data_IF_934004661268
#
_entry.id   IF_934004661268
#
_cell.length_a   1.000
_cell.length_b   1.000
_cell.length_c   1.000
_cell.angle_alpha   90.00
_cell.angle_beta   90.00
_cell.angle_gamma   90.00
#
_symmetry.space_group_name_H-M   'P 1'
#
loop_
_entity.id
_entity.type
_entity.pdbx_description
1 polymer ?
#
# COMPACT_ATOMS: atom_id res chain seq x y z
N UNK A 1 -24.01 30.89 -13.48
CA UNK A 1 -24.05 29.49 -12.64
C UNK A 1 -23.68 28.36 -13.07
N UNK A 2 -23.55 27.75 -14.42
CA UNK A 2 -23.50 26.72 -15.18
C UNK A 2 -22.07 26.88 -15.69
N UNK A 3 -21.14 27.85 -15.28
CA UNK A 3 -19.46 27.87 -15.43
C UNK A 3 -18.93 27.39 -14.22
N UNK A 4 -19.96 27.40 -13.16
CA UNK A 4 -19.31 26.97 -11.51
C UNK A 4 -19.13 25.45 -11.16
N UNK A 5 -20.06 24.96 -12.27
CA UNK A 5 -20.40 23.38 -12.19
C UNK A 5 -19.43 22.93 -13.62
N UNK A 6 -18.86 23.81 -14.18
CA UNK A 6 -17.86 23.13 -15.38
C UNK A 6 -16.90 23.14 -14.79
N UNK A 7 -16.38 24.29 -14.09
CA UNK A 7 -14.92 23.79 -13.32
C UNK A 7 -14.92 23.31 -12.32
N UNK A 8 -15.89 22.41 -11.82
CA UNK A 8 -16.27 21.63 -10.62
C UNK A 8 -16.29 20.26 -11.24
N UNK A 9 -16.30 19.92 -12.97
CA UNK A 9 -16.51 18.90 -13.25
C UNK A 9 -14.91 18.72 -13.72
N UNK A 10 -13.97 19.94 -14.15
CA UNK A 10 -12.76 19.48 -14.22
C UNK A 10 -11.49 19.14 -13.21
N UNK A 11 -12.07 19.53 -11.96
CA UNK A 11 -11.11 19.22 -10.62
C UNK A 11 -11.66 17.50 -10.41
N UNK A 12 -12.80 17.19 -10.93
CA UNK A 12 -13.09 15.63 -11.05
C UNK A 12 -12.06 14.96 -12.42
N UNK A 13 -11.22 15.35 -13.24
CA UNK A 13 -10.60 14.61 -13.94
C UNK A 13 -9.50 14.27 -13.07
N UNK A 14 -9.86 12.71 -13.11
CA UNK A 14 -8.90 11.72 -13.07
C UNK A 14 -7.74 11.88 -13.02
N UNK A 15 -6.70 12.42 -12.29
CA UNK A 15 -5.30 12.40 -12.33
C UNK A 15 -4.77 12.02 -13.67
N UNK A 16 -4.68 13.34 -14.69
CA UNK A 16 -3.84 12.53 -16.21
C UNK A 16 -2.38 11.77 -16.03
N UNK A 17 -2.43 10.50 -15.92
CA UNK A 17 -1.19 9.36 -15.25
C UNK A 17 -0.58 9.62 -16.78
N UNK A 18 -0.47 10.74 -17.11
CA UNK A 18 0.47 11.32 -18.12
C UNK A 18 1.86 10.29 -18.19
N UNK A 19 1.76 9.67 -19.67
CA UNK A 19 3.29 9.06 -20.33
C UNK A 19 3.52 8.21 -19.32
N UNK A 20 3.22 8.19 -18.17
CA UNK A 20 4.05 6.93 -16.76
C UNK A 20 2.95 6.82 -16.17
N UNK A 21 2.91 5.12 -16.32
CA UNK A 21 1.38 5.12 -15.62
C UNK A 21 1.60 4.90 -14.08
N UNK A 22 0.73 4.57 -13.26
CA UNK A 22 0.72 4.29 -12.15
C UNK A 22 1.90 3.02 -11.55
N UNK A 23 2.56 4.24 -10.68
CA UNK A 23 3.40 3.52 -9.97
C UNK A 23 2.71 2.51 -9.05
N UNK A 24 3.45 0.79 -9.16
CA UNK A 24 3.03 0.01 -8.35
C UNK A 24 4.24 -0.11 -6.77
N UNK A 25 3.59 0.33 -5.86
CA UNK A 25 4.75 0.85 -4.87
C UNK A 25 4.11 -0.65 -3.90
N UNK A 26 5.43 -1.08 -3.41
CA UNK A 26 5.27 -2.24 -2.38
C UNK A 26 6.18 -2.23 -1.21
N UNK A 27 6.17 -2.75 0.25
CA UNK A 27 6.85 -2.41 1.24
C UNK A 27 6.71 -3.91 2.03
N UNK A 28 8.55 -4.00 1.98
CA UNK A 28 8.86 -5.58 2.48
C UNK A 28 9.25 -5.51 3.85
N UNK A 29 9.02 -5.98 4.61
CA UNK A 29 9.36 -6.16 5.97
C UNK A 29 10.13 -7.29 6.26
N UNK A 30 11.50 -7.28 6.88
CA UNK A 30 12.58 -8.58 6.93
C UNK A 30 12.73 -8.50 8.69
N UNK A 31 12.14 -9.77 8.92
CA UNK A 31 12.31 -10.28 10.51
C UNK A 31 11.78 -9.87 11.52
N UNK A 32 11.39 -9.88 12.88
CA UNK A 32 10.73 -9.21 13.46
C UNK A 32 10.30 -7.97 13.72
N UNK A 33 11.68 -7.25 13.59
CA UNK A 33 11.27 -5.55 13.92
C UNK A 33 10.76 -5.19 12.20
N UNK A 34 10.47 -6.11 11.42
CA UNK A 34 10.08 -5.27 9.76
C UNK A 34 8.56 -5.97 9.79
N UNK A 35 8.52 -6.91 10.60
CA UNK A 35 7.21 -7.57 10.13
C UNK A 35 6.08 -6.50 11.32
N UNK A 36 6.84 -6.36 12.62
CA UNK A 36 6.14 -5.13 13.46
C UNK A 36 5.48 -3.84 12.98
N UNK A 37 6.64 -3.49 11.75
CA UNK A 37 6.28 -2.58 11.19
C UNK A 37 4.78 -2.80 10.47
N UNK A 38 5.48 -4.32 9.48
CA UNK A 38 4.06 -4.14 8.17
C UNK A 38 2.83 -4.26 9.01
N UNK A 39 2.69 -5.07 10.16
CA UNK A 39 1.34 -4.83 11.25
C UNK A 39 1.16 -3.89 11.76
N UNK A 40 1.88 -2.38 11.42
CA UNK A 40 1.72 -1.10 12.05
C UNK A 40 1.02 -0.43 10.08
N UNK A 41 0.95 -0.73 9.65
CA UNK A 41 1.42 -0.32 8.37
C UNK A 41 -0.14 -0.82 7.85
N UNK A 42 -0.47 -2.11 7.91
CA UNK A 42 -1.71 -2.56 7.92
C UNK A 42 -2.52 -2.73 8.73
N UNK A 43 -3.06 -2.20 9.79
CA UNK A 43 -3.19 -1.50 10.79
C UNK A 43 -4.21 -0.19 10.47
N UNK A 44 -2.87 0.55 10.18
CA UNK A 44 -3.45 2.43 9.96
C UNK A 44 -4.48 1.89 8.28
N UNK A 45 -3.98 0.90 7.56
CA UNK A 45 -5.03 1.05 6.46
C UNK A 45 -4.27 1.72 5.17
N UNK A 46 -2.94 1.47 5.16
CA UNK A 46 -2.23 2.22 4.14
C UNK A 46 -3.11 1.94 3.03
N UNK A 47 -3.30 2.88 1.44
CA UNK A 47 -3.95 2.35 0.47
C UNK A 47 -3.13 2.48 -0.85
N UNK A 48 -2.92 1.86 -1.59
CA UNK A 48 -1.53 1.81 -3.04
C UNK A 48 -0.71 1.37 -2.47
N UNK A 49 0.09 0.36 -1.81
CA UNK A 49 1.06 0.00 -1.74
C UNK A 49 0.73 -1.58 -1.31
N UNK A 50 1.17 -2.55 -1.62
CA UNK A 50 0.82 -4.09 -1.04
C UNK A 50 2.22 -4.32 -0.22
N UNK A 51 1.75 -5.18 0.61
CA UNK A 51 2.94 -5.29 1.87
C UNK A 51 3.05 -7.34 2.09
N UNK A 52 4.76 -7.06 2.14
CA UNK A 52 5.47 -8.34 2.17
C UNK A 52 5.73 -8.10 3.67
N UNK A 53 5.85 -9.38 4.17
CA UNK A 53 6.85 -9.79 5.47
C UNK A 53 7.38 -10.50 5.13
N UNK A 54 8.90 -10.71 5.57
CA UNK A 54 9.74 -11.87 5.27
C UNK A 54 10.38 -12.11 6.61
N UNK A 55 10.24 -13.72 7.08
CA UNK A 55 11.16 -14.20 8.02
C UNK A 55 11.72 -15.50 8.12
N UNK A 56 12.46 -16.21 8.74
CA UNK A 56 13.04 -17.31 8.93
C UNK A 56 12.02 -18.42 10.33
N UNK A 57 11.54 -17.07 11.80
CA UNK A 57 10.90 -17.35 12.62
C UNK A 57 8.87 -17.46 11.79
N UNK A 58 8.96 -18.86 11.98
CA UNK A 58 7.27 -19.16 11.17
C UNK A 58 6.34 -18.56 12.35
N UNK A 59 6.68 -18.97 13.47
CA UNK A 59 5.45 -18.75 14.74
C UNK A 59 5.26 -16.76 14.29
N UNK A 60 6.34 -16.16 14.23
CA UNK A 60 6.20 -14.48 13.94
C UNK A 60 5.66 -14.31 12.91
N UNK A 61 5.81 -14.96 11.88
CA UNK A 61 5.39 -14.73 10.48
C UNK A 61 4.01 -15.00 10.41
N UNK A 62 3.40 -15.82 10.91
CA UNK A 62 2.34 -16.22 10.90
C UNK A 62 0.99 -15.52 11.86
N UNK A 63 1.32 -14.69 12.87
CA UNK A 63 1.17 -13.82 13.14
C UNK A 63 1.11 -12.48 13.01
N UNK A 64 2.24 -11.51 11.24
CA UNK A 64 2.21 -11.15 10.65
C UNK A 64 0.88 -10.74 9.76
N UNK A 65 -0.15 -9.26 10.02
CA UNK A 65 -1.06 -8.89 9.07
C UNK A 65 -0.17 -8.22 7.74
N UNK A 66 -0.16 -9.08 6.63
CA UNK A 66 0.35 -8.52 5.34
C UNK A 66 0.12 -9.30 4.58
N UNK A 67 -0.38 -8.60 3.10
CA UNK A 67 -0.47 -8.91 1.97
C UNK A 67 0.02 -10.63 1.03
N UNK A 68 1.17 -10.08 1.69
CA UNK A 68 2.03 -11.74 1.30
C UNK A 68 3.06 -12.25 2.40
N UNK A 69 3.22 -13.16 2.37
CA UNK A 69 4.89 -13.63 3.49
C UNK A 69 5.39 -14.51 2.89
N UNK A 70 6.46 -14.79 3.01
CA UNK A 70 7.62 -15.55 2.68
C UNK A 70 8.46 -15.93 4.03
N UNK A 71 8.54 -17.43 3.82
CA UNK A 71 9.26 -17.82 5.36
C UNK A 71 10.74 -18.18 4.09
N UNK A 72 11.77 -18.14 4.65
CA UNK A 72 13.03 -18.17 4.37
C UNK A 72 13.62 -19.16 5.26
#
# INVERSE_FOLDING_TARGET
>A
MADAIEYAKDDARQADVGEFGVAKIVVVGCGGAGGNTINRLNRIGIRGAETIAINTDKQDLDLIDADKKLLI
#
